data_IF_191039731495
#
_entry.id   IF_191039731495
#
_cell.length_a   1.000
_cell.length_b   1.000
_cell.length_c   1.000
_cell.angle_alpha   90.00
_cell.angle_beta   90.00
_cell.angle_gamma   90.00
#
_symmetry.space_group_name_H-M   'P 1'
#
loop_
_entity.id
_entity.type
_entity.pdbx_description
1 polymer ?
#
# COMPACT_ATOMS: atom_id res chain seq x y z
N UNK A 1 7.92 -38.90 -46.02
CA UNK A 1 8.57 -39.14 -44.64
C UNK A 1 8.21 -37.58 -44.49
N UNK A 2 7.04 -36.87 -43.38
CA UNK A 2 6.63 -35.70 -43.39
C UNK A 2 6.95 -35.20 -41.50
N UNK A 3 8.25 -34.77 -41.32
CA UNK A 3 8.62 -34.42 -40.19
C UNK A 3 7.67 -33.65 -39.59
N UNK A 4 7.07 -33.58 -38.70
CA UNK A 4 6.10 -33.02 -38.30
C UNK A 4 7.26 -31.94 -37.19
N UNK A 5 6.99 -30.87 -37.40
CA UNK A 5 8.08 -29.87 -36.64
C UNK A 5 6.88 -29.48 -35.70
N UNK A 6 7.00 -29.91 -33.87
CA UNK A 6 6.08 -29.42 -33.11
C UNK A 6 6.67 -28.21 -32.71
N UNK A 7 6.28 -27.00 -32.42
CA UNK A 7 6.49 -25.55 -32.15
C UNK A 7 6.09 -25.70 -30.27
N UNK A 8 7.21 -25.98 -29.68
CA UNK A 8 6.99 -25.71 -28.33
C UNK A 8 6.42 -23.83 -27.85
N UNK A 9 5.72 -23.78 -27.36
CA UNK A 9 5.33 -22.47 -27.29
C UNK A 9 5.51 -22.37 -25.97
N UNK A 10 6.91 -21.72 -25.34
CA UNK A 10 7.50 -21.65 -24.14
C UNK A 10 6.92 -20.37 -23.94
N UNK A 11 5.44 -20.20 -22.86
CA UNK A 11 5.01 -19.10 -22.35
C UNK A 11 5.96 -18.46 -21.22
N UNK A 12 6.58 -17.29 -21.43
CA UNK A 12 7.91 -16.69 -20.61
C UNK A 12 7.08 -16.64 -19.23
N UNK A 13 7.72 -16.75 -17.92
CA UNK A 13 7.09 -16.89 -16.32
C UNK A 13 6.61 -15.19 -16.29
N UNK A 14 7.86 -14.12 -17.31
CA UNK A 14 7.19 -12.85 -16.91
C UNK A 14 5.93 -12.21 -17.34
N UNK A 15 5.29 -12.75 -18.16
CA UNK A 15 4.15 -12.28 -18.14
C UNK A 15 2.98 -12.58 -17.30
N UNK A 16 2.99 -13.50 -16.50
CA UNK A 16 2.29 -13.95 -15.45
C UNK A 16 2.36 -13.29 -14.20
N UNK A 17 3.83 -12.78 -13.70
CA UNK A 17 4.11 -11.54 -12.88
C UNK A 17 3.11 -10.30 -13.09
N UNK A 18 3.49 -10.13 -14.25
CA UNK A 18 3.00 -8.73 -14.88
C UNK A 18 1.31 -8.71 -14.30
N UNK A 19 0.30 -10.12 -15.27
CA UNK A 19 -0.76 -9.63 -14.73
C UNK A 19 -1.22 -9.56 -13.59
N UNK A 20 -0.54 -9.95 -12.38
CA UNK A 20 -0.98 -10.21 -11.10
C UNK A 20 -0.37 -9.12 -10.11
N UNK A 21 0.47 -8.38 -10.99
CA UNK A 21 0.86 -6.60 -10.56
C UNK A 21 -0.43 -5.61 -10.65
N UNK A 22 -0.87 -5.96 -11.84
CA UNK A 22 -1.59 -5.22 -12.59
C UNK A 22 -2.95 -5.27 -11.89
N UNK A 23 -3.31 -6.41 -12.15
CA UNK A 23 -5.12 -6.60 -11.03
C UNK A 23 -4.75 -6.12 -9.31
N UNK A 24 -3.73 -5.92 -9.12
CA UNK A 24 -3.24 -5.44 -7.70
C UNK A 24 -3.17 -3.73 -7.49
N UNK A 25 -2.53 -3.23 -8.70
CA UNK A 25 -3.09 -1.96 -8.97
C UNK A 25 -4.70 -1.73 -9.10
N UNK A 26 -5.35 -2.39 -10.08
CA UNK A 26 -6.82 -1.73 -9.94
C UNK A 26 -7.69 -2.67 -8.71
N UNK A 27 -6.92 -3.39 -7.72
CA UNK A 27 -7.50 -3.56 -6.44
C UNK A 27 -7.30 -2.52 -5.70
N UNK A 28 -5.95 -2.56 -5.71
CA UNK A 28 -5.40 -0.99 -4.53
C UNK A 28 -6.60 0.22 -5.12
N UNK A 29 -6.50 0.50 -6.28
CA UNK A 29 -7.46 1.51 -6.66
C UNK A 29 -8.89 0.73 -5.97
N UNK A 30 -9.18 0.22 -5.64
CA UNK A 30 -10.68 -0.32 -5.72
C UNK A 30 -11.16 0.11 -3.96
N UNK A 31 -9.79 -0.69 -3.32
CA UNK A 31 -9.65 0.01 -1.45
C UNK A 31 -9.56 1.38 -1.76
N UNK A 32 -8.90 1.71 -2.33
CA UNK A 32 -8.69 3.45 -2.38
C UNK A 32 -10.13 4.43 -2.44
N UNK A 33 -10.83 3.60 -3.71
CA UNK A 33 -12.33 4.27 -3.96
C UNK A 33 -13.32 4.17 -3.03
N UNK A 34 -13.29 2.65 -1.91
CA UNK A 34 -14.44 2.29 -1.18
C UNK A 34 -14.11 3.01 -0.25
N UNK A 35 -12.57 3.17 0.68
CA UNK A 35 -12.52 3.46 1.90
C UNK A 35 -13.10 5.39 1.61
N UNK A 36 -12.83 5.88 0.90
CA UNK A 36 -13.33 7.49 0.59
C UNK A 36 -14.37 7.70 0.01
N UNK A 37 -15.50 6.76 -0.21
CA UNK A 37 -16.89 6.67 0.01
C UNK A 37 -17.69 6.44 0.88
N UNK A 38 -16.68 5.73 2.20
CA UNK A 38 -17.73 5.82 3.18
C UNK A 38 -17.74 6.71 3.81
N UNK A 39 -19.52 7.00 4.52
CA UNK A 39 -19.46 8.63 4.97
C UNK A 39 -19.23 8.50 5.72
N UNK A 40 -18.98 7.83 6.99
CA UNK A 40 -18.90 7.96 8.28
C UNK A 40 -17.82 7.02 8.80
N UNK A 41 -16.86 6.46 8.23
CA UNK A 41 -15.90 5.07 8.43
C UNK A 41 -14.67 5.69 7.43
N UNK A 42 -14.81 6.27 6.49
CA UNK A 42 -13.76 6.78 5.40
C UNK A 42 -12.57 7.51 6.61
N UNK A 43 -11.13 7.63 5.27
CA UNK A 43 -10.30 8.55 5.60
C UNK A 43 -10.60 10.16 5.85
N UNK A 44 -10.14 10.81 6.84
CA UNK A 44 -10.69 12.19 6.54
C UNK A 44 -9.65 12.56 5.67
N UNK A 45 -10.58 13.58 4.65
CA UNK A 45 -9.86 14.07 3.31
C UNK A 45 -8.51 14.72 3.93
N UNK A 46 -8.63 15.63 5.11
CA UNK A 46 -7.48 16.24 5.75
C UNK A 46 -6.15 15.71 5.61
N UNK A 47 -6.42 14.50 6.62
CA UNK A 47 -4.98 13.97 6.79
C UNK A 47 -4.73 13.42 5.42
N UNK A 48 -5.30 13.01 4.72
CA UNK A 48 -5.26 12.99 2.97
C UNK A 48 -4.49 13.57 2.41
N UNK A 49 -4.65 14.22 2.34
CA UNK A 49 -4.19 15.86 2.18
C UNK A 49 -2.70 16.39 2.96
N UNK A 50 -2.98 16.05 3.74
CA UNK A 50 -1.52 16.20 5.12
C UNK A 50 -0.49 15.58 4.62
N UNK A 51 -0.78 13.43 4.22
CA UNK A 51 0.10 12.71 4.02
C UNK A 51 1.20 13.16 3.26
N UNK A 52 2.07 12.41 3.57
CA UNK A 52 3.59 12.43 3.04
C UNK A 52 3.23 11.35 1.78
N UNK A 53 3.09 10.05 2.12
CA UNK A 53 2.99 8.79 1.37
C UNK A 53 1.69 8.28 1.86
N UNK A 54 0.73 7.70 0.61
CA UNK A 54 0.05 6.72 1.12
C UNK A 54 0.48 5.15 0.55
N UNK A 55 0.52 3.82 1.42
CA UNK A 55 0.54 2.77 1.26
C UNK A 55 -0.84 2.15 1.38
N UNK A 56 -1.24 1.49 -0.06
CA UNK A 56 -2.45 0.48 0.16
C UNK A 56 -1.56 -1.22 0.07
N UNK A 57 -2.60 -1.52 0.77
CA UNK A 57 -2.29 -3.50 0.62
C UNK A 57 -3.22 -3.93 0.81
N UNK A 58 -3.88 -4.45 -0.61
CA UNK A 58 -5.25 -5.60 -1.18
C UNK A 58 -4.95 -6.57 -0.23
N UNK A 59 -5.90 -7.03 0.22
CA UNK A 59 -5.90 -8.50 0.36
C UNK A 59 -4.64 -9.20 1.32
N UNK A 60 -4.41 -8.34 2.71
CA UNK A 60 -3.50 -8.73 3.46
C UNK A 60 -3.84 -10.00 4.13
N UNK A 61 -3.07 -11.16 3.77
CA UNK A 61 -3.50 -12.56 4.22
C UNK A 61 -2.79 -12.25 5.49
N UNK A 62 -3.59 -13.06 6.81
CA UNK A 62 -3.03 -13.78 8.28
C UNK A 62 -3.66 -14.91 7.95
N UNK A 63 -3.14 -15.87 8.60
CA UNK A 63 -3.29 -17.20 9.02
C UNK A 63 -2.67 -17.75 10.29
N UNK A 64 -3.56 -18.47 11.17
CA UNK A 64 -2.64 -18.51 12.44
C UNK A 64 -2.99 -20.03 12.70
N UNK A 65 -2.35 -21.24 13.27
CA UNK A 65 -2.54 -22.41 13.53
C UNK A 65 -1.39 -22.59 14.64
N UNK A 66 -1.49 -21.89 16.29
CA UNK A 66 -0.35 -22.22 17.03
C UNK A 66 0.32 -20.76 16.42
N UNK A 67 0.70 -20.82 15.38
CA UNK A 67 2.08 -19.72 15.16
C UNK A 67 1.46 -19.23 14.07
N UNK A 68 1.10 -17.99 13.63
CA UNK A 68 0.33 -17.04 12.86
C UNK A 68 1.74 -16.30 11.59
N UNK A 69 0.91 -16.36 10.48
CA UNK A 69 1.49 -14.93 9.64
C UNK A 69 1.15 -14.10 9.05
N UNK A 70 1.68 -12.72 8.84
CA UNK A 70 0.92 -12.24 8.14
C UNK A 70 1.39 -11.76 6.77
N UNK A 71 0.96 -11.90 5.66
CA UNK A 71 1.57 -11.53 4.19
C UNK A 71 0.80 -10.91 3.47
N UNK A 72 1.00 -9.74 2.40
CA UNK A 72 0.93 -9.32 1.72
C UNK A 72 1.35 -8.33 0.39
N UNK A 73 0.98 -8.03 -0.18
CA UNK A 73 1.82 -7.21 -1.03
C UNK A 73 0.63 -6.10 -1.08
N UNK A 74 1.48 -4.33 -1.61
CA UNK A 74 0.94 -3.57 -2.10
C UNK A 74 2.02 -2.54 -2.79
N UNK A 75 1.39 -0.99 -2.88
CA UNK A 75 2.21 -0.27 -3.54
C UNK A 75 1.99 1.04 -2.45
N UNK A 76 3.32 1.86 -2.59
CA UNK A 76 3.45 3.08 -1.89
C UNK A 76 3.50 4.23 -2.92
N UNK A 77 2.47 5.57 -3.34
CA UNK A 77 2.94 6.42 -3.40
C UNK A 77 3.66 7.77 -2.89
N UNK A 78 4.25 8.66 -2.78
CA UNK A 78 4.26 9.55 -1.95
C UNK A 78 4.40 11.01 -3.26
N UNK A 79 4.22 12.41 -1.94
CA UNK A 79 4.44 13.23 -2.54
C UNK A 79 5.84 13.43 -2.81
N UNK A 80 5.55 14.05 -4.68
CA UNK A 80 7.24 14.31 -4.57
C UNK A 80 7.65 15.82 -4.21
N UNK A 81 9.18 16.14 -4.00
CA UNK A 81 9.83 17.47 -3.34
C UNK A 81 9.21 18.91 -3.77
N UNK A 82 8.35 18.75 -5.09
CA UNK A 82 7.67 20.35 -5.06
C UNK A 82 5.78 19.93 -5.26
N UNK A 83 5.83 18.54 -4.09
CA UNK A 83 4.47 18.90 -3.78
C UNK A 83 3.24 18.56 -4.44
N UNK A 84 3.63 18.31 -6.08
CA UNK A 84 2.50 18.47 -7.15
C UNK A 84 2.42 17.20 -7.49
N UNK A 85 1.30 16.61 -7.16
CA UNK A 85 0.79 15.51 -7.40
C UNK A 85 0.78 14.20 -6.36
N UNK A 86 0.87 12.96 -7.21
CA UNK A 86 1.79 11.78 -5.99
C UNK A 86 2.23 11.02 -7.27
N UNK A 87 3.94 10.28 -6.86
CA UNK A 87 5.09 9.94 -7.56
C UNK A 87 3.95 8.38 -8.31
N UNK A 88 4.78 8.06 -9.21
CA UNK A 88 4.61 6.76 -9.42
C UNK A 88 4.80 5.73 -8.47
N UNK A 89 3.27 4.59 -8.53
CA UNK A 89 3.71 3.40 -7.40
C UNK A 89 4.93 2.53 -6.97
N UNK A 90 5.62 2.97 -6.19
CA UNK A 90 6.79 1.41 -5.70
C UNK A 90 5.86 0.22 -5.47
N UNK A 91 6.27 -0.84 -5.28
CA UNK A 91 5.72 -2.17 -4.60
C UNK A 91 6.46 -2.07 -3.57
N UNK A 92 5.38 -2.51 -2.59
CA UNK A 92 5.60 -3.16 -1.20
C UNK A 92 5.39 -5.04 -0.78
N UNK A 93 5.79 -4.89 0.04
CA UNK A 93 5.23 -6.29 1.17
C UNK A 93 5.29 -6.30 2.65
N UNK A 94 4.29 -6.67 2.84
CA UNK A 94 3.61 -6.81 4.33
C UNK A 94 4.16 -7.97 4.61
N UNK A 95 5.29 -8.25 5.66
CA UNK A 95 5.58 -9.66 6.49
C UNK A 95 5.36 -9.48 7.88
N UNK A 96 4.64 -10.52 8.55
CA UNK A 96 5.14 -10.85 10.44
C UNK A 96 4.30 -11.70 10.62
N UNK A 97 5.01 -12.04 11.79
CA UNK A 97 4.69 -13.05 12.66
C UNK A 97 3.43 -12.56 13.42
N UNK A 98 2.63 -13.55 14.02
CA UNK A 98 1.26 -13.67 14.80
C UNK A 98 1.35 -14.39 15.55
N UNK A 99 2.03 -14.31 17.17
CA UNK A 99 1.98 -15.33 18.09
C UNK A 99 0.10 -14.89 18.58
N UNK A 100 -0.67 -16.18 18.75
CA UNK A 100 -2.03 -15.97 18.60
C UNK A 100 -2.58 -17.30 18.84
N UNK A 101 -3.78 -17.90 19.79
CA UNK A 101 -4.71 -18.97 19.66
C UNK A 101 -6.14 -18.34 19.08
N UNK A 102 -5.23 -18.39 17.28
CA UNK A 102 -6.85 -17.94 16.80
C UNK A 102 -6.79 -18.95 15.65
N UNK A 103 -7.42 -19.92 15.19
CA UNK A 103 -7.82 -20.83 14.00
C UNK A 103 -8.59 -20.44 13.34
N UNK A 104 -7.96 -19.98 12.00
CA UNK A 104 -8.82 -19.21 10.61
C UNK A 104 -7.96 -18.70 9.96
N UNK A 105 -8.25 -18.49 8.82
CA UNK A 105 -7.57 -17.54 8.10
C UNK A 105 -8.47 -16.29 7.30
N UNK A 106 -7.79 -14.99 7.72
CA UNK A 106 -8.43 -13.71 7.42
C UNK A 106 -8.05 -13.23 6.03
N UNK A 107 -8.67 -12.22 5.40
CA UNK A 107 -7.85 -11.37 4.12
C UNK A 107 -8.79 -10.39 4.61
N UNK A 108 -7.96 -8.95 4.40
CA UNK A 108 -8.15 -7.59 5.30
C UNK A 108 -7.32 -6.76 4.21
N UNK A 109 -7.95 -5.79 3.76
CA UNK A 109 -7.59 -4.56 2.60
C UNK A 109 -7.02 -3.96 4.08
N UNK A 110 -5.86 -2.86 3.72
CA UNK A 110 -4.74 -2.13 4.71
C UNK A 110 -4.95 -0.79 3.56
N UNK A 111 -4.84 0.41 4.93
CA UNK A 111 -4.22 1.76 3.62
C UNK A 111 -3.69 2.34 5.04
N UNK A 112 -2.49 2.77 4.65
CA UNK A 112 -1.35 3.62 5.25
C UNK A 112 -1.17 4.55 4.88
N UNK A 113 -1.49 5.93 5.94
CA UNK A 113 -0.96 7.56 5.57
C UNK A 113 0.05 7.75 6.33
N UNK A 114 1.43 8.15 5.43
CA UNK A 114 2.66 8.16 6.42
C UNK A 114 2.36 10.11 6.85
N UNK A 115 2.56 9.96 7.59
CA UNK A 115 2.20 11.50 8.38
C UNK A 115 3.07 12.69 8.16
N UNK A 116 5.00 12.28 8.07
CA UNK A 116 5.75 12.95 8.41
C UNK A 116 6.74 12.70 7.30
N UNK A 117 7.90 13.06 7.19
CA UNK A 117 8.86 12.78 6.46
C UNK A 117 10.06 11.91 6.78
N UNK A 118 10.08 11.72 8.37
CA UNK A 118 10.41 10.55 8.93
C UNK A 118 9.64 9.13 9.01
N UNK A 119 8.85 9.42 9.02
CA UNK A 119 8.01 8.24 8.57
C UNK A 119 8.27 7.55 7.04
N UNK A 120 7.95 8.52 6.08
CA UNK A 120 8.39 8.23 4.92
C UNK A 120 10.12 7.39 4.14
N UNK A 121 11.02 8.40 5.36
CA UNK A 121 12.17 7.99 5.23
C UNK A 121 12.37 6.55 5.58
N UNK A 122 11.42 6.19 6.71
CA UNK A 122 11.66 5.01 7.28
C UNK A 122 10.96 3.77 6.08
N UNK A 123 9.45 4.14 5.45
CA UNK A 123 8.94 3.38 4.55
C UNK A 123 9.60 2.95 3.62
N UNK A 124 10.31 4.40 3.12
CA UNK A 124 11.66 3.32 2.07
C UNK A 124 12.67 3.25 2.26
N UNK A 125 13.17 2.82 3.27
CA UNK A 125 14.36 1.88 3.77
C UNK A 125 13.96 0.68 2.97
N UNK A 126 14.81 -0.04 2.57
CA UNK A 126 15.31 -1.70 2.10
C UNK A 126 13.43 -2.47 3.25
N UNK A 127 13.58 -2.08 4.17
CA UNK A 127 12.85 -2.81 5.70
C UNK A 127 12.69 -1.77 6.38
N UNK A 128 11.55 -1.87 6.84
CA UNK A 128 10.79 -1.25 8.41
C UNK A 128 9.74 -1.61 9.02
N UNK A 129 9.91 -2.39 10.25
CA UNK A 129 9.05 -2.39 11.02
C UNK A 129 8.09 -1.42 11.92
N UNK A 130 6.54 -1.97 11.96
CA UNK A 130 5.49 -0.85 12.63
C UNK A 130 5.27 -1.23 13.37
N UNK A 131 5.43 0.15 14.43
CA UNK A 131 5.84 -0.16 16.14
C UNK A 131 6.70 -0.27 16.69
N UNK A 132 7.91 -0.94 16.45
CA UNK A 132 9.30 -0.94 16.75
C UNK A 132 10.28 0.14 16.36
N UNK A 133 10.39 0.65 14.60
CA UNK A 133 11.13 1.64 14.57
C UNK A 133 10.15 3.40 13.81
N UNK A 134 9.03 3.05 14.42
CA UNK A 134 7.74 4.07 14.41
C UNK A 134 6.50 3.62 14.55
N UNK A 135 6.51 5.02 14.94
CA UNK A 135 5.04 5.48 15.84
C UNK A 135 3.68 4.84 15.05
N UNK A 136 3.09 3.62 15.17
CA UNK A 136 2.06 3.49 13.88
C UNK A 136 0.89 3.58 15.35
N UNK A 137 -0.27 4.43 14.33
CA UNK A 137 -1.78 4.44 15.10
C UNK A 137 -2.39 3.87 14.26
N UNK A 138 -3.80 3.33 15.09
CA UNK A 138 -4.83 3.60 14.29
C UNK A 138 -5.21 4.79 13.27
N UNK A 139 -5.88 4.88 12.45
CA UNK A 139 -6.29 5.84 12.13
C UNK A 139 -8.07 5.91 12.58
N UNK A 140 -8.14 7.75 12.87
CA UNK A 140 -9.72 7.80 12.74
C UNK A 140 -10.11 7.73 12.32
N UNK A 141 -11.82 7.53 12.31
CA UNK A 141 -13.00 6.93 11.65
C UNK A 141 -14.16 8.02 11.49
N UNK A 142 -14.56 8.65 10.21
CA UNK A 142 -15.61 9.41 10.52
C UNK A 142 -14.94 10.83 9.88
N UNK A 143 -16.15 12.00 9.86
CA UNK A 143 -16.05 13.04 9.25
C UNK A 143 -15.11 13.82 10.03
N UNK A 144 -15.67 13.67 11.96
CA UNK A 144 -15.51 14.67 12.83
C UNK A 144 -14.10 14.46 13.55
N UNK A 145 -13.37 14.85 12.99
CA UNK A 145 -11.53 15.02 13.24
C UNK A 145 -11.49 15.62 14.88
N UNK A 146 -12.64 15.65 15.66
CA UNK A 146 -12.65 15.81 17.12
C UNK A 146 -11.88 14.89 18.00
N UNK A 147 -11.48 14.07 16.95
CA UNK A 147 -10.72 12.50 17.56
C UNK A 147 -9.17 12.67 17.55
N UNK A 148 -8.87 13.90 17.41
CA UNK A 148 -7.03 14.51 17.93
C UNK A 148 -6.68 13.67 19.22
N UNK A 149 -6.51 12.27 19.60
CA UNK A 149 -5.94 12.07 20.49
C UNK A 149 -4.56 12.14 20.54
N UNK A 150 -3.95 12.67 21.65
CA UNK A 150 -2.13 12.70 20.84
C UNK A 150 -1.68 11.24 20.24
N UNK A 151 -2.02 10.66 20.76
CA UNK A 151 -1.50 9.54 20.30
C UNK A 151 -1.71 9.76 18.58
N UNK A 152 -2.91 9.90 17.70
CA UNK A 152 -2.95 10.19 16.37
C UNK A 152 -1.74 11.07 16.10
N UNK A 153 -1.89 12.31 16.76
CA UNK A 153 -0.99 13.85 16.63
C UNK A 153 0.35 13.07 16.58
N UNK A 154 1.00 12.43 17.37
CA UNK A 154 2.15 11.84 17.12
C UNK A 154 2.98 10.68 16.30
N UNK A 155 1.61 10.13 15.57
CA UNK A 155 1.91 9.06 14.95
C UNK A 155 2.37 8.99 13.62
N UNK A 156 3.35 8.70 13.38
CA UNK A 156 4.57 8.88 11.88
C UNK A 156 3.70 8.20 10.59
N UNK A 157 2.66 7.35 11.36
CA UNK A 157 2.12 6.25 10.66
C UNK A 157 0.37 6.12 10.79
N UNK A 158 -0.76 6.29 10.33
CA UNK A 158 -1.74 6.12 10.26
C UNK A 158 -2.37 4.96 9.71
N UNK A 159 -2.99 4.18 10.27
CA UNK A 159 -3.70 2.77 9.76
C UNK A 159 -5.12 2.47 9.61
N UNK A 160 -5.53 1.97 8.33
CA UNK A 160 -7.06 2.06 8.18
C UNK A 160 -7.00 0.17 7.77
N UNK A 161 -8.02 -0.32 7.99
CA UNK A 161 -8.10 -1.76 7.58
C UNK A 161 -10.09 -2.05 7.21
N UNK A 162 -10.02 -2.75 6.45
CA UNK A 162 -11.57 -3.47 6.13
C UNK A 162 -11.42 -4.62 5.75
N UNK A 163 -12.21 -5.23 7.14
CA UNK A 163 -12.74 -6.82 6.51
C UNK A 163 -14.57 -6.57 6.74
N UNK A 164 -14.88 -7.70 5.39
CA UNK A 164 -15.85 -7.52 5.48
C UNK A 164 -16.53 -6.20 4.98
N UNK A 165 -16.09 -5.52 4.09
CA UNK A 165 -17.00 -4.16 3.86
C UNK A 165 -16.85 -3.26 4.77
N UNK A 166 -16.24 -3.55 6.21
CA UNK A 166 -16.47 -2.31 7.40
C UNK A 166 -15.11 -1.84 7.45
N UNK A 167 -14.56 -0.62 7.29
CA UNK A 167 -13.84 -0.28 7.52
C UNK A 167 -13.45 0.31 9.40
N UNK A 168 -11.76 -0.08 10.05
CA UNK A 168 -11.99 0.55 10.89
C UNK A 168 -10.67 0.92 10.94
N UNK A 169 -10.08 1.42 11.92
CA UNK A 169 -8.85 1.78 12.39
C UNK A 169 -7.78 0.44 12.97
N UNK A 170 -6.95 0.48 12.63
CA UNK A 170 -6.31 -0.84 12.36
C UNK A 170 -4.66 -0.57 13.39
N UNK A 171 -4.00 -1.67 14.12
CA UNK A 171 -2.87 -1.25 14.47
C UNK A 171 -2.15 -2.58 14.07
N UNK A 172 -1.10 -2.02 13.23
CA UNK A 172 -0.20 -2.97 12.28
C UNK A 172 1.18 -3.28 12.91
N UNK A 173 1.56 -3.34 14.22
CA UNK A 173 2.65 -3.25 15.18
C UNK A 173 2.89 -4.74 15.07
N UNK A 174 4.38 -4.77 14.97
CA UNK A 174 5.10 -5.56 14.78
C UNK A 174 5.02 -6.61 13.23
N UNK A 175 4.41 -5.75 12.31
CA UNK A 175 4.30 -6.15 10.92
C UNK A 175 5.54 -5.39 9.94
N UNK A 176 6.45 -6.24 9.44
CA UNK A 176 7.30 -5.55 8.37
C UNK A 176 7.38 -5.31 7.34
N UNK A 177 7.16 -4.16 7.07
CA UNK A 177 7.49 -3.63 5.11
C UNK A 177 8.77 -3.78 5.02
N UNK A 178 8.74 -4.68 2.85
CA UNK A 178 9.73 -4.38 2.50
C UNK A 178 9.44 -3.46 1.53
N UNK A 179 10.47 -3.12 0.82
CA UNK A 179 10.49 -3.01 -0.73
C UNK A 179 10.20 -3.84 -1.87
N UNK A 180 9.41 -4.47 -2.72
CA UNK A 180 9.39 -5.41 -3.61
C UNK A 180 10.04 -5.14 -4.81
N UNK A 181 11.19 -5.48 -4.62
CA UNK A 181 12.12 -5.50 -5.87
C UNK A 181 11.70 -5.77 -7.42
N UNK A 182 11.03 -7.29 -7.28
CA UNK A 182 10.59 -8.24 -8.30
C UNK A 182 9.29 -7.67 -8.90
N UNK A 183 8.69 -7.41 -8.08
CA UNK A 183 7.53 -6.30 -8.89
C UNK A 183 7.26 -4.52 -9.43
N UNK A 184 8.76 -4.30 -8.64
CA UNK A 184 9.31 -2.87 -9.24
C UNK A 184 9.70 -3.26 -10.65
N UNK A 185 10.69 -4.31 -10.59
CA UNK A 185 11.00 -4.90 -11.88
C UNK A 185 9.92 -5.02 -13.10
N UNK A 186 8.95 -5.84 -12.96
CA UNK A 186 7.58 -6.15 -13.40
C UNK A 186 7.24 -4.62 -13.75
N UNK A 187 7.13 -3.60 -13.19
CA UNK A 187 5.98 -2.04 -13.35
C UNK A 187 7.02 -1.80 -14.60
N UNK A 188 8.65 -1.87 -14.00
CA UNK A 188 9.52 -0.57 -14.31
C UNK A 188 10.28 -1.19 -15.74
N UNK A 189 10.49 -2.47 -16.20
CA UNK A 189 11.16 -3.24 -16.62
C UNK A 189 12.41 -3.10 -16.21
N UNK A 190 13.12 -2.81 -14.67
CA UNK A 190 14.38 -1.93 -13.72
C UNK A 190 13.84 -2.58 -12.70
N UNK A 191 15.07 -3.18 -12.31
CA UNK A 191 15.07 -3.44 -10.82
C UNK A 191 15.24 -2.09 -9.86
N UNK A 192 14.26 -1.42 -9.37
CA UNK A 192 14.26 -0.40 -8.99
C UNK A 192 13.74 -0.35 -7.95
N UNK A 193 14.84 0.54 -6.56
CA UNK A 193 14.46 1.00 -5.16
C UNK A 193 13.07 1.66 -4.92
N UNK A 194 12.71 1.63 -4.09
CA UNK A 194 10.92 2.30 -3.95
C UNK A 194 11.83 3.97 -3.69
N UNK A 195 12.77 4.32 -3.51
CA UNK A 195 13.12 5.33 -3.11
C UNK A 195 13.21 6.24 -4.16
N UNK A 196 14.16 5.59 -5.64
CA UNK A 196 14.05 5.93 -7.17
C UNK A 196 12.65 5.82 -7.62
N UNK A 197 11.77 5.11 -7.52
CA UNK A 197 10.58 5.45 -7.94
C UNK A 197 9.83 6.47 -7.58
N UNK A 198 9.63 6.62 -6.01
CA UNK A 198 8.80 7.63 -5.32
C UNK A 198 9.15 9.41 -5.51
N UNK A 199 10.44 9.39 -6.06
CA UNK A 199 11.37 10.50 -6.53
C UNK A 199 11.01 11.46 -7.33
N UNK A 200 9.70 11.01 -8.04
CA UNK A 200 9.15 11.56 -9.44
C UNK A 200 10.01 11.21 -10.89
N UNK A 201 10.54 10.44 -10.96
CA UNK A 201 11.93 10.46 -11.93
C UNK A 201 11.18 9.34 -12.66
N UNK A 202 10.02 8.54 -12.48
CA UNK A 202 9.40 8.01 -13.49
C UNK A 202 7.83 8.32 -13.68
N UNK A 203 7.60 7.90 -14.84
CA UNK A 203 6.14 7.97 -15.61
C UNK A 203 5.37 6.79 -14.61
N UNK A 204 4.23 7.05 -14.10
CA UNK A 204 3.14 5.54 -13.82
C UNK A 204 2.91 5.03 -14.95
N UNK A 205 3.00 3.65 -14.47
CA UNK A 205 2.78 2.57 -15.63
C UNK A 205 1.00 2.51 -15.69
N UNK A 206 0.90 2.26 -17.26
CA UNK A 206 -0.53 2.42 -17.29
C UNK A 206 -1.72 1.70 -16.99
N UNK A 207 -1.26 0.40 -16.24
CA UNK A 207 -1.82 -0.02 -15.41
C UNK A 207 -2.06 0.43 -14.00
N UNK A 208 -1.25 1.55 -13.49
CA UNK A 208 -1.80 2.10 -12.42
C UNK A 208 -2.54 3.54 -12.82
N UNK A 209 -3.19 3.78 -13.51
CA UNK A 209 -3.65 5.05 -14.46
C UNK A 209 -5.40 5.42 -13.38
N UNK A 210 -5.67 4.45 -12.87
CA UNK A 210 -6.60 4.27 -12.34
C UNK A 210 -6.25 4.76 -11.06
N UNK A 211 -5.41 4.12 -10.27
CA UNK A 211 -4.82 4.24 -8.79
C UNK A 211 -4.76 6.18 -8.21
N UNK A 212 -4.30 6.25 -9.97
CA UNK A 212 -3.12 7.82 -9.98
C UNK A 212 -4.04 8.94 -9.87
N UNK A 213 -5.55 8.60 -10.78
CA UNK A 213 -6.61 9.42 -11.12
C UNK A 213 -7.38 9.45 -9.85
N UNK A 214 -7.28 8.50 -8.92
CA UNK A 214 -8.49 8.40 -7.73
C UNK A 214 -6.83 9.16 -6.64
N UNK A 215 -6.23 8.81 -6.51
CA UNK A 215 -4.77 9.57 -5.61
C UNK A 215 -5.53 11.52 -5.60
N UNK A 216 -5.28 11.85 -7.19
CA UNK A 216 -4.99 13.03 -7.57
C UNK A 216 -6.47 13.68 -7.41
N UNK A 217 -7.60 12.97 -7.35
CA UNK A 217 -9.01 13.21 -7.12
C UNK A 217 -9.36 13.91 -5.57
N UNK A 218 -8.63 12.68 -5.04
CA UNK A 218 -9.66 12.98 -3.22
C UNK A 218 -8.17 13.97 -2.54
N UNK A 219 -6.73 14.19 -3.30
CA UNK A 219 -5.80 14.59 -2.37
C UNK A 219 -5.32 15.17 -3.78
N UNK A 220 -6.09 15.79 -4.19
CA UNK A 220 -5.37 17.12 -5.46
C UNK A 220 -4.27 18.02 -4.34
N UNK A 221 -3.03 17.82 -5.02
CA UNK A 221 -1.87 19.64 -4.63
C UNK A 221 -2.69 20.47 -4.62
N UNK A 222 -2.98 20.98 -4.06
CA UNK A 222 -3.23 22.63 -3.84
C UNK A 222 -1.43 23.50 -4.27
N UNK A 223 -1.12 24.30 -4.98
CA UNK A 223 -0.20 24.78 -5.02
C UNK A 223 -0.39 26.38 -3.82
N UNK A 224 -0.07 25.85 -3.00
CA UNK A 224 0.10 27.01 -1.78
C UNK A 224 0.89 28.61 -2.10
#
# INVERSE_FOLDING_TARGET
>A
MRMLMTVLLISSPLFAGQKDVDRRLDESAAVLSEIMAAPDKGIPEDLLKKAHCIAIVPGLKKGAFIVGGKYGKGFVSCRPPNDVGWSAPAAIRVEGGSVGFQIGGSETDVVMLVMNERGASKLLSSQFTLGGEGEVAAGPVGRTTSAETDATMRAEILSWSRSRGVFAGLSLQGATLRQDLDENEALYGKRLENREVVAGRFAPPTAASRLMSLLNKYSPVEKS
#
